data_IF_847254564113
#
_entry.id   IF_847254564113
#
_cell.length_a   1.000
_cell.length_b   1.000
_cell.length_c   1.000
_cell.angle_alpha   90.00
_cell.angle_beta   90.00
_cell.angle_gamma   90.00
#
_symmetry.space_group_name_H-M   'P 1'
#
loop_
_entity.id
_entity.type
_entity.pdbx_description
1 polymer ?
#
# COMPACT_ATOMS: atom_id res chain seq x y z
N UNK A 1 -9.01 -4.73 18.08
CA UNK A 1 -9.46 -3.97 17.01
C UNK A 1 -11.07 -3.40 17.59
N UNK A 2 -11.74 -4.80 18.06
CA UNK A 2 -13.51 -5.02 18.52
C UNK A 2 -13.28 -4.01 19.52
N UNK A 3 -12.57 -4.03 20.39
CA UNK A 3 -13.43 -2.86 21.71
C UNK A 3 -12.87 -1.58 21.60
N UNK A 4 -12.32 -1.22 20.10
CA UNK A 4 -11.92 0.29 19.82
C UNK A 4 -12.99 1.13 18.87
N UNK A 5 -14.43 -0.24 17.98
CA UNK A 5 -14.83 0.17 17.00
C UNK A 5 -15.97 1.17 17.60
N UNK A 6 -15.65 1.14 18.75
CA UNK A 6 -17.45 2.31 19.40
C UNK A 6 -16.17 3.28 20.08
N UNK A 7 -14.99 3.28 19.83
CA UNK A 7 -14.17 4.92 20.14
C UNK A 7 -14.15 5.62 18.99
N UNK A 8 -14.21 5.47 17.52
CA UNK A 8 -14.34 6.00 16.26
C UNK A 8 -15.26 6.73 15.98
N UNK A 9 -15.09 7.99 15.22
CA UNK A 9 -15.82 8.62 14.92
C UNK A 9 -17.32 8.03 14.28
N UNK A 10 -18.48 8.84 14.46
CA UNK A 10 -19.50 7.74 14.03
C UNK A 10 -19.94 7.68 12.42
N UNK A 11 -19.51 8.42 11.92
CA UNK A 11 -19.09 8.71 10.56
C UNK A 11 -18.47 7.40 9.66
N UNK A 12 -17.43 6.98 10.68
CA UNK A 12 -16.29 6.01 10.32
C UNK A 12 -16.89 4.44 10.75
N UNK A 13 -17.62 4.65 11.83
CA UNK A 13 -17.91 3.02 12.37
C UNK A 13 -18.49 2.27 12.09
N UNK A 14 -19.56 2.47 10.77
CA UNK A 14 -19.82 2.01 10.03
C UNK A 14 -18.96 0.93 8.94
N UNK A 15 -18.01 2.00 8.39
CA UNK A 15 -16.93 1.33 7.69
C UNK A 15 -16.09 0.67 8.36
N UNK A 16 -15.38 0.86 9.37
CA UNK A 16 -14.55 -0.13 10.29
C UNK A 16 -15.24 -1.39 10.39
N UNK A 17 -16.99 -1.48 10.87
CA UNK A 17 -17.54 -2.42 11.08
C UNK A 17 -17.76 -3.71 9.94
N UNK A 18 -17.84 -3.38 8.56
CA UNK A 18 -17.90 -3.45 7.53
C UNK A 18 -16.65 -4.53 6.88
N UNK A 19 -15.64 -3.25 7.20
CA UNK A 19 -14.38 -4.30 7.26
C UNK A 19 -13.99 -5.65 8.08
N UNK A 20 -14.46 -5.22 9.46
CA UNK A 20 -14.35 -6.54 10.23
C UNK A 20 -15.39 -7.67 10.18
N UNK A 21 -16.55 -7.66 9.58
CA UNK A 21 -16.84 -8.34 9.40
C UNK A 21 -16.25 -9.17 8.09
N UNK A 22 -15.64 -8.52 7.22
CA UNK A 22 -15.21 -8.95 6.40
C UNK A 22 -13.69 -9.76 6.60
N UNK A 23 -13.52 -10.33 8.02
CA UNK A 23 -11.94 -10.57 8.37
C UNK A 23 -11.48 -11.98 7.98
N UNK A 24 -12.24 -12.57 8.13
CA UNK A 24 -12.40 -14.17 7.48
C UNK A 24 -11.89 -14.33 5.99
N UNK A 25 -12.67 -13.44 5.04
CA UNK A 25 -12.66 -13.26 3.55
C UNK A 25 -11.15 -12.53 3.38
N UNK A 26 -10.44 -11.89 4.40
CA UNK A 26 -9.29 -11.66 4.07
C UNK A 26 -7.95 -12.30 4.66
N UNK A 27 -8.23 -13.01 5.60
CA UNK A 27 -7.70 -14.52 6.07
C UNK A 27 -7.26 -15.49 5.01
N UNK A 28 -8.56 -15.72 4.40
CA UNK A 28 -8.90 -17.00 3.45
C UNK A 28 -7.82 -16.62 2.51
N UNK A 29 -7.83 -14.98 1.90
CA UNK A 29 -7.21 -15.15 1.09
C UNK A 29 -5.55 -14.95 0.92
N UNK A 30 -5.20 -14.77 2.43
CA UNK A 30 -4.05 -14.76 2.59
C UNK A 30 -3.55 -16.58 2.97
N UNK A 31 -4.01 -17.34 3.04
CA UNK A 31 -3.73 -18.60 3.47
C UNK A 31 -3.88 -19.37 2.04
N UNK A 32 -4.61 -18.86 1.06
CA UNK A 32 -4.33 -19.46 -0.06
C UNK A 32 -2.55 -19.06 -0.56
N UNK A 33 -2.59 -17.75 -0.53
CA UNK A 33 -0.90 -17.38 -0.32
C UNK A 33 0.17 -18.20 -0.07
N UNK A 34 0.01 -18.68 1.44
CA UNK A 34 0.50 -19.34 2.35
C UNK A 34 0.79 -20.86 2.30
N UNK A 35 -0.77 -21.79 1.39
CA UNK A 35 -0.69 -22.61 1.10
C UNK A 35 0.25 -22.97 -0.45
N UNK A 36 0.69 -22.19 -1.12
CA UNK A 36 1.25 -22.61 -2.24
C UNK A 36 2.82 -22.17 -2.36
N UNK A 37 3.38 -22.90 -3.11
CA UNK A 37 4.77 -23.04 -3.10
C UNK A 37 5.29 -22.01 -4.37
N UNK A 38 5.12 -20.92 -4.21
CA UNK A 38 5.83 -19.64 -4.75
C UNK A 38 7.64 -19.67 -5.19
N UNK A 39 7.60 -20.11 -6.27
CA UNK A 39 8.99 -20.47 -6.38
C UNK A 39 9.22 -19.19 -7.43
N UNK A 40 8.99 -17.99 -6.60
CA UNK A 40 9.66 -16.84 -7.03
C UNK A 40 10.82 -16.73 -7.01
N UNK A 41 12.03 -16.25 -8.05
CA UNK A 41 13.46 -15.64 -7.37
C UNK A 41 13.37 -14.42 -6.53
N UNK A 42 14.07 -14.42 -5.51
CA UNK A 42 15.16 -13.80 -4.81
C UNK A 42 15.64 -12.72 -5.13
N UNK A 43 15.47 -11.86 -5.40
CA UNK A 43 16.33 -10.65 -6.05
C UNK A 43 16.68 -9.58 -4.89
N UNK A 44 17.68 -8.69 -5.39
CA UNK A 44 17.45 -7.16 -4.73
C UNK A 44 16.73 -6.55 -5.20
N UNK A 45 15.82 -5.74 -4.57
CA UNK A 45 14.44 -4.98 -4.70
C UNK A 45 14.76 -3.71 -3.87
N UNK A 46 13.86 -2.38 -4.41
CA UNK A 46 14.00 -0.93 -3.92
C UNK A 46 13.20 -0.92 -2.67
N UNK A 47 12.84 -1.88 -2.18
CA UNK A 47 12.04 -2.15 -0.83
C UNK A 47 11.37 -0.71 -0.35
N UNK A 48 11.14 0.44 -0.88
CA UNK A 48 10.48 1.88 -1.15
C UNK A 48 9.55 1.98 -1.84
N UNK A 49 9.38 1.18 -2.91
CA UNK A 49 9.03 1.81 -4.50
C UNK A 49 7.63 2.42 -4.44
N UNK A 50 7.64 3.63 -4.34
CA UNK A 50 5.76 4.47 -4.52
C UNK A 50 6.32 5.75 -5.38
N UNK A 51 5.56 6.04 -6.05
CA UNK A 51 5.32 7.57 -6.73
C UNK A 51 6.39 8.08 -6.53
N UNK A 52 6.69 8.70 -4.48
CA UNK A 52 7.22 9.74 -4.81
C UNK A 52 8.60 9.48 -4.66
N UNK A 53 9.25 7.87 -5.35
CA UNK A 53 10.31 7.28 -5.44
C UNK A 53 11.00 7.54 -7.30
N UNK A 54 10.10 7.98 -7.90
CA UNK A 54 9.81 7.97 -9.72
C UNK A 54 10.12 9.86 -9.90
N UNK A 55 11.60 9.90 -10.65
CA UNK A 55 11.21 11.80 -11.20
C UNK A 55 11.31 11.42 -12.81
N UNK A 56 10.20 12.67 -13.12
CA UNK A 56 10.11 13.04 -13.99
C UNK A 56 10.98 13.84 -14.98
N UNK A 57 11.76 13.32 -15.84
CA UNK A 57 12.88 14.24 -16.45
C UNK A 57 12.56 14.77 -17.60
N UNK A 58 11.14 14.91 -17.61
CA UNK A 58 10.13 15.68 -19.60
C UNK A 58 10.48 14.33 -20.75
N UNK A 59 11.76 13.37 -20.48
CA UNK A 59 11.36 12.31 -21.76
C UNK A 59 11.35 10.91 -20.46
N UNK A 60 12.04 10.65 -19.39
CA UNK A 60 11.87 9.52 -18.85
C UNK A 60 12.12 9.48 -17.56
N UNK A 61 11.53 8.59 -17.15
CA UNK A 61 11.53 8.40 -15.53
C UNK A 61 12.92 7.59 -15.11
N UNK A 62 13.54 8.06 -13.59
CA UNK A 62 14.45 8.32 -13.23
C UNK A 62 13.99 7.65 -11.49
N UNK A 63 13.97 6.32 -11.17
CA UNK A 63 14.12 6.07 -10.31
C UNK A 63 15.51 6.40 -9.30
N UNK A 64 14.84 6.76 -7.81
CA UNK A 64 16.05 7.19 -7.37
C UNK A 64 15.79 6.22 -5.59
N UNK A 65 16.49 6.41 -4.67
CA UNK A 65 16.31 6.22 -3.39
C UNK A 65 16.70 4.41 -3.04
N UNK A 66 17.59 3.72 -3.47
CA UNK A 66 17.50 2.50 -3.35
C UNK A 66 17.95 2.07 -2.03
N UNK A 67 17.72 2.75 -1.43
CA UNK A 67 18.22 2.51 -0.16
C UNK A 67 17.41 1.47 0.90
N UNK A 68 15.95 1.66 0.33
CA UNK A 68 14.83 0.66 0.98
C UNK A 68 14.43 1.49 1.93
N UNK A 69 13.59 1.65 2.78
CA UNK A 69 12.73 1.92 3.52
C UNK A 69 13.67 2.37 5.21
N UNK A 70 14.03 3.54 5.41
CA UNK A 70 14.75 4.30 6.53
C UNK A 70 14.68 3.53 7.98
N UNK A 71 13.10 3.28 7.98
CA UNK A 71 12.79 2.30 9.29
C UNK A 71 13.26 1.20 9.41
N UNK A 72 13.79 0.54 8.60
CA UNK A 72 14.21 -0.80 8.78
C UNK A 72 15.56 -0.84 9.16
N UNK A 73 15.78 -2.20 9.59
CA UNK A 73 17.45 -2.10 9.90
C UNK A 73 18.49 -2.23 8.30
N UNK A 74 19.36 -2.13 8.17
CA UNK A 74 19.87 -2.03 7.46
C UNK A 74 20.49 -3.95 6.40
N UNK A 75 20.02 -4.90 7.58
CA UNK A 75 20.42 -6.15 7.27
C UNK A 75 19.19 -6.77 6.88
N UNK A 76 17.85 -6.00 7.47
CA UNK A 76 16.60 -6.33 6.49
C UNK A 76 16.82 -5.51 5.04
N UNK A 77 16.57 -4.63 5.16
CA UNK A 77 16.64 -3.82 3.90
C UNK A 77 18.00 -4.44 2.76
N UNK A 78 19.24 -5.42 2.76
CA UNK A 78 19.71 -5.71 2.30
C UNK A 78 19.42 -7.24 1.81
N UNK A 79 18.38 -7.94 2.44
CA UNK A 79 17.92 -9.14 2.18
C UNK A 79 16.87 -9.11 0.84
N UNK A 80 17.64 -9.94 0.50
CA UNK A 80 16.84 -10.57 -1.20
C UNK A 80 15.23 -10.73 -0.93
N UNK A 81 14.15 -10.32 -1.48
CA UNK A 81 12.94 -10.64 -1.72
C UNK A 81 12.19 -10.92 -2.95
N UNK A 82 11.14 -10.97 -3.23
CA UNK A 82 10.17 -10.85 -4.15
C UNK A 82 10.13 -9.96 -4.52
N UNK A 83 10.51 -9.74 -6.16
CA UNK A 83 10.52 -7.83 -6.62
C UNK A 83 8.84 -7.48 -6.35
N UNK A 84 8.13 -8.35 -6.40
CA UNK A 84 6.43 -8.23 -6.09
C UNK A 84 6.26 -7.38 -5.05
N UNK A 85 7.22 -7.14 -3.61
CA UNK A 85 7.16 -6.32 -3.19
C UNK A 85 7.05 -5.10 -3.39
N UNK A 86 7.90 -4.90 -4.45
CA UNK A 86 7.90 -3.39 -5.07
C UNK A 86 6.92 -3.10 -6.36
N UNK A 87 6.36 -3.94 -6.82
CA UNK A 87 5.00 -3.77 -7.54
C UNK A 87 3.82 -3.53 -6.94
N UNK A 88 3.66 -4.17 -5.81
CA UNK A 88 2.67 -3.71 -4.67
C UNK A 88 2.69 -2.42 -4.48
N UNK A 89 3.98 -2.01 -3.22
CA UNK A 89 4.13 -0.99 -3.38
C UNK A 89 3.87 0.73 -3.85
N UNK A 90 4.40 0.11 -5.64
CA UNK A 90 3.87 1.31 -6.79
C UNK A 90 2.54 0.83 -6.72
N UNK A 91 1.98 0.18 -6.91
CA UNK A 91 0.11 0.04 -6.83
C UNK A 91 -0.57 0.91 -5.95
N UNK A 92 -0.22 0.42 -5.09
CA UNK A 92 -0.72 1.03 -3.85
C UNK A 92 -0.35 2.67 -3.61
N UNK A 93 0.61 3.06 -3.82
CA UNK A 93 0.73 4.58 -4.24
C UNK A 93 0.08 5.31 -5.24
N UNK A 94 -0.27 4.51 -6.54
CA UNK A 94 -1.47 4.94 -7.47
C UNK A 94 -2.52 5.08 -6.54
N UNK A 95 -3.16 4.45 -5.88
CA UNK A 95 -4.60 3.93 -4.98
C UNK A 95 -4.27 5.24 -4.11
N UNK A 96 -3.21 5.67 -3.79
CA UNK A 96 -3.31 6.36 -1.89
C UNK A 96 -3.41 7.58 -3.22
N UNK A 97 -2.77 7.96 -4.44
CA UNK A 97 -2.75 9.17 -5.06
C UNK A 97 -4.13 9.60 -5.44
N UNK A 98 -4.54 8.32 -6.02
CA UNK A 98 -6.21 8.50 -6.67
C UNK A 98 -6.82 9.40 -5.39
N UNK A 99 -7.08 8.40 -4.51
CA UNK A 99 -8.22 8.96 -3.66
C UNK A 99 -7.42 10.42 -2.67
N UNK A 100 -6.26 10.76 -2.77
CA UNK A 100 -5.97 11.97 -2.18
C UNK A 100 -6.39 13.04 -3.43
N UNK A 101 -6.17 12.44 -4.59
CA UNK A 101 -6.58 13.82 -5.57
C UNK A 101 -8.38 14.10 -5.34
N UNK A 102 -8.89 12.75 -5.25
CA UNK A 102 -10.24 12.92 -5.13
C UNK A 102 -10.24 13.40 -3.80
N UNK A 103 -10.29 13.31 -3.08
CA UNK A 103 -10.33 13.78 -1.65
C UNK A 103 -10.15 15.66 -1.33
N UNK A 104 -8.88 16.07 -2.30
CA UNK A 104 -9.12 17.74 -2.49
C UNK A 104 -9.75 18.09 -3.44
N UNK A 105 -10.08 17.34 -4.36
CA UNK A 105 -11.28 18.09 -5.72
C UNK A 105 -12.99 18.15 -4.73
N UNK A 106 -12.96 16.96 -3.60
CA UNK A 106 -14.33 17.24 -3.03
C UNK A 106 -13.94 18.21 -2.17
N UNK A 107 -13.19 18.12 -0.94
CA UNK A 107 -13.21 19.45 -0.38
C UNK A 107 -13.09 20.92 -1.34
N UNK A 108 -12.07 21.41 -2.35
CA UNK A 108 -12.61 21.68 -2.99
C UNK A 108 -13.87 22.06 -3.49
N UNK A 109 -14.41 21.76 -3.52
CA UNK A 109 -16.21 21.58 -4.03
C UNK A 109 -16.09 21.52 -5.60
N UNK A 110 -15.04 21.15 -6.40
CA UNK A 110 -15.35 21.06 -7.78
C UNK A 110 -16.22 19.81 -8.08
N UNK A 111 -16.24 18.19 -7.14
CA UNK A 111 -16.89 17.66 -7.19
C UNK A 111 -17.67 17.29 -5.90
N UNK A 112 -18.70 16.59 -6.41
CA UNK A 112 -19.86 16.88 -4.96
C UNK A 112 -19.38 14.82 -4.80
N UNK A 113 -19.34 14.97 -3.39
CA UNK A 113 -19.43 13.31 -3.11
C UNK A 113 -21.31 13.43 -2.50
N UNK A 114 -21.37 12.02 -3.55
CA UNK A 114 -22.57 11.62 -3.60
C UNK A 114 -22.76 10.61 -2.49
#
# INVERSE_FOLDING_TARGET
>A
LKDRLNSLPPDIQPLAKAVFNRQEEFFGRFRLVLNQKITAMRTRYHGDYHLGQVLYTGKDFIIIDFEGKPTRPLTERRMKRSPLRDVAGMLQSFHDAANIAFANEVESGTIQSK
#
